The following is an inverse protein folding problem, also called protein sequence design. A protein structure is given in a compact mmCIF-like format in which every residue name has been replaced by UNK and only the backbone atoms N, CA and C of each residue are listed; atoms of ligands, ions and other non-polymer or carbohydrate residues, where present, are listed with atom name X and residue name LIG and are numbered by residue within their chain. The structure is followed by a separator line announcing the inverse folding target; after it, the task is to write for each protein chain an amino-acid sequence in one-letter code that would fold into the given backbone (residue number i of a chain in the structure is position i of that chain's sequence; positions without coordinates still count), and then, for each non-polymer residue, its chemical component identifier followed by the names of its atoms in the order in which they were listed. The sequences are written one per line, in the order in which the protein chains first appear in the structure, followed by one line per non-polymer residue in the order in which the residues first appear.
data_IF_084329416000
#
_entry.id   IF_084329416000
#
_cell.length_a   1.000
_cell.length_b   1.000
_cell.length_c   1.000
_cell.angle_alpha   90.00
_cell.angle_beta   90.00
_cell.angle_gamma   90.00
#
_symmetry.space_group_name_H-M   'P 1'
#
loop_
_entity.id
_entity.type
_entity.pdbx_description
1 polymer ?
#
# COMPACT_ATOMS: atom_id res chain seq x y z
N UNK A 1 20.88 -13.48 0.02
CA UNK A 1 21.48 -12.15 1.51
C UNK A 1 21.72 -11.40 0.61
N UNK A 2 21.39 -9.73 1.09
CA UNK A 2 21.31 -8.92 0.73
C UNK A 2 22.28 -8.43 1.70
N UNK A 3 23.49 -7.94 1.50
CA UNK A 3 24.31 -7.02 2.46
C UNK A 3 24.84 -5.56 1.48
N UNK A 4 24.89 -4.81 2.09
CA UNK A 4 25.91 -3.09 1.94
C UNK A 4 27.22 -3.54 1.40
N UNK A 5 27.54 -4.83 1.73
CA UNK A 5 28.87 -4.87 1.02
C UNK A 5 29.21 -5.93 -0.59
N UNK A 6 27.73 -5.62 -1.13
CA UNK A 6 27.96 -6.66 -1.92
C UNK A 6 27.49 -8.44 -2.03
N UNK A 7 27.48 -9.03 -2.82
CA UNK A 7 27.58 -8.77 -4.24
C UNK A 7 25.93 -8.20 -4.46
N UNK A 8 25.74 -7.23 -5.41
CA UNK A 8 24.16 -6.51 -5.67
C UNK A 8 23.21 -7.04 -6.71
N UNK A 9 24.09 -8.39 -6.89
CA UNK A 9 23.06 -9.25 -8.11
C UNK A 9 21.75 -9.43 -7.93
N UNK A 10 21.41 -9.38 -6.62
CA UNK A 10 20.11 -9.70 -6.32
C UNK A 10 19.44 -8.78 -5.50
N UNK A 11 20.39 -7.48 -5.80
CA UNK A 11 19.61 -6.26 -5.79
C UNK A 11 18.63 -5.78 -6.92
N UNK A 12 17.52 -4.53 -7.21
CA UNK A 12 17.16 -4.24 -8.25
C UNK A 12 18.03 -3.57 -9.33
N UNK A 13 19.13 -2.69 -8.64
CA UNK A 13 20.11 -2.34 -9.68
C UNK A 13 20.62 -3.75 -10.40
N UNK A 14 20.72 -4.83 -9.55
CA UNK A 14 21.19 -5.94 -10.32
C UNK A 14 20.49 -6.95 -11.08
N UNK A 15 18.95 -6.46 -11.49
CA UNK A 15 17.79 -7.44 -11.69
C UNK A 15 17.46 -6.51 -12.47
N UNK A 16 17.72 -5.40 -13.27
CA UNK A 16 17.14 -4.67 -14.74
C UNK A 16 16.53 -3.28 -14.50
N UNK A 17 17.01 -2.62 -12.69
CA UNK A 17 16.37 -1.22 -12.81
C UNK A 17 17.27 -0.54 -12.82
N UNK A 18 17.21 0.69 -13.84
CA UNK A 18 18.04 1.66 -13.42
C UNK A 18 18.25 2.63 -12.30
N UNK A 19 17.37 2.43 -11.41
CA UNK A 19 17.56 3.13 -10.10
C UNK A 19 16.29 2.56 -9.05
N UNK A 20 17.07 2.77 -8.00
CA UNK A 20 16.16 2.05 -6.77
C UNK A 20 15.66 3.23 -5.79
N UNK A 21 14.26 3.14 -5.25
CA UNK A 21 14.65 3.74 -3.88
C UNK A 21 13.05 3.00 -2.67
N UNK A 22 13.99 2.35 -2.00
CA UNK A 22 12.48 1.92 -1.24
C UNK A 22 13.41 0.83 0.40
N UNK A 23 12.79 -0.49 0.57
CA UNK A 23 13.29 -1.37 1.23
C UNK A 23 13.40 -2.54 0.59
N UNK A 24 14.53 -3.44 1.13
CA UNK A 24 14.62 -4.57 0.46
C UNK A 24 14.09 -6.19 1.84
N UNK A 25 13.54 -5.48 3.10
CA UNK A 25 12.90 -6.64 3.61
C UNK A 25 11.60 -6.42 3.27
N UNK A 26 10.92 -8.03 3.91
CA UNK A 26 9.58 -7.98 3.55
C UNK A 26 8.53 -7.28 4.13
N UNK A 27 8.80 -6.40 4.72
CA UNK A 27 8.17 -5.31 5.38
C UNK A 27 9.03 -3.82 5.94
N UNK A 28 8.10 -2.81 6.79
CA UNK A 28 9.01 -1.74 6.79
C UNK A 28 7.68 -1.45 8.08
N UNK A 29 8.27 0.02 8.94
CA UNK A 29 8.00 0.46 9.93
C UNK A 29 7.48 2.02 8.82
N UNK A 30 6.30 2.05 8.35
CA UNK A 30 5.83 3.65 7.65
C UNK A 30 6.04 4.57 8.13
N UNK A 31 6.57 4.94 9.10
CA UNK A 31 7.08 6.18 9.93
C UNK A 31 8.55 6.54 10.12
N UNK A 32 9.40 5.34 10.42
CA UNK A 32 10.73 5.24 10.68
C UNK A 32 11.40 3.97 9.38
N UNK A 33 10.93 4.01 8.59
CA UNK A 33 11.66 2.84 7.29
C UNK A 33 13.51 2.67 7.52
N UNK A 34 13.95 1.65 7.03
CA UNK A 34 15.21 1.35 6.09
C UNK A 34 15.04 1.61 4.81
N UNK A 35 15.47 2.52 4.43
CA UNK A 35 15.18 2.65 2.84
C UNK A 35 17.36 2.86 2.60
N UNK A 36 17.00 2.18 1.29
CA UNK A 36 18.29 2.42 0.14
C UNK A 36 17.77 2.93 -0.91
N UNK A 37 18.97 3.64 -1.58
CA UNK A 37 18.60 4.39 -2.99
C UNK A 37 19.43 3.54 -3.68
N UNK A 38 19.76 2.79 -4.50
CA UNK A 38 20.39 2.15 -5.37
C UNK A 38 20.82 0.96 -4.82
N UNK A 39 22.17 1.23 -4.21
CA UNK A 39 23.52 0.42 -3.62
C UNK A 39 23.56 0.64 -2.60
N UNK A 40 22.51 2.09 -1.96
CA UNK A 40 23.29 2.40 -0.63
C UNK A 40 22.16 3.00 0.15
N UNK A 41 22.47 2.19 1.90
CA UNK A 41 21.23 2.62 2.63
C UNK A 41 21.78 4.18 2.62
N UNK A 42 20.37 4.70 3.12
CA UNK A 42 19.85 5.99 3.19
C UNK A 42 19.72 6.57 4.89
N UNK A 43 20.20 7.81 5.23
CA UNK A 43 19.50 8.57 6.45
C UNK A 43 18.01 7.90 6.72
N UNK A 44 17.72 7.94 7.45
CA UNK A 44 16.54 7.64 8.43
C UNK A 44 15.71 9.08 8.11
N UNK A 45 14.43 9.13 7.75
CA UNK A 45 13.60 10.51 7.97
C UNK A 45 13.62 10.81 9.01
N UNK A 46 13.76 12.56 9.31
CA UNK A 46 13.71 13.04 10.51
C UNK A 46 12.33 13.71 10.63
N UNK A 47 11.56 13.80 9.42
CA UNK A 47 10.10 14.53 9.48
C UNK A 47 9.62 13.84 10.68
N UNK A 48 8.90 14.41 11.89
CA UNK A 48 8.10 13.52 12.39
C UNK A 48 6.52 13.07 11.84
N UNK A 49 6.35 14.12 10.48
CA UNK A 49 5.24 13.75 10.02
C UNK A 49 5.03 12.87 8.68
N UNK A 50 6.41 12.50 8.26
CA UNK A 50 7.28 11.44 7.66
C UNK A 50 6.01 10.21 7.60
N UNK A 51 5.50 9.91 6.18
CA UNK A 51 4.71 8.48 6.12
C UNK A 51 5.97 7.89 4.81
N UNK A 52 5.83 6.52 4.24
CA UNK A 52 6.12 5.74 3.54
C UNK A 52 5.82 5.84 2.39
N UNK A 53 4.49 5.54 2.51
CA UNK A 53 3.81 5.92 1.51
C UNK A 53 3.72 6.62 0.11
N UNK A 54 4.07 8.34 1.05
CA UNK A 54 3.69 9.49 0.70
C UNK A 54 4.97 10.04 0.01
N UNK A 55 6.98 9.77 0.71
CA UNK A 55 7.70 9.57 0.15
C UNK A 55 7.77 8.73 -1.17
N UNK A 56 7.18 7.23 -1.70
CA UNK A 56 7.55 6.36 -2.00
C UNK A 56 6.89 7.11 -3.39
N UNK A 57 5.65 8.28 -3.21
CA UNK A 57 4.51 8.43 -4.43
C UNK A 57 5.36 10.13 -4.90
N UNK A 58 6.31 10.43 -3.89
CA UNK A 58 7.27 11.97 -4.54
C UNK A 58 8.10 11.15 -5.13
N UNK A 59 9.03 10.52 -4.69
CA UNK A 59 9.77 9.77 -5.60
C UNK A 59 9.68 9.29 -7.25
N UNK A 60 8.32 9.15 -6.74
CA UNK A 60 7.72 8.24 -8.17
C UNK A 60 7.68 9.52 -9.23
N UNK A 61 7.25 10.47 -8.58
CA UNK A 61 6.61 11.91 -9.29
C UNK A 61 8.15 12.42 -10.06
N UNK A 62 9.34 12.47 -8.83
CA UNK A 62 10.35 13.12 -9.22
C UNK A 62 11.23 12.14 -10.15
N UNK A 63 11.05 10.85 -10.17
CA UNK A 63 12.18 10.18 -11.29
C UNK A 63 11.19 10.12 -13.07
N UNK A 64 9.82 10.19 -12.64
CA UNK A 64 9.00 10.36 -13.86
C UNK A 64 9.67 11.91 -14.38
N UNK A 65 9.42 13.23 -13.66
CA UNK A 65 9.59 14.48 -14.41
C UNK A 65 11.18 14.51 -14.41
N UNK A 66 12.43 13.88 -13.86
CA UNK A 66 13.14 13.91 -14.07
C UNK A 66 13.55 13.11 -15.58
N UNK A 67 13.29 12.07 -15.67
CA UNK A 67 13.27 11.37 -17.44
C UNK A 67 12.53 12.45 -18.39
N UNK A 68 11.33 12.99 -17.78
CA UNK A 68 11.00 13.90 -18.93
C UNK A 68 12.01 15.00 -19.02
N UNK A 69 12.73 15.66 -17.93
CA UNK A 69 13.29 16.65 -18.38
C UNK A 69 14.51 16.65 -19.59
N UNK A 70 15.09 15.18 -19.28
CA UNK A 70 16.61 14.57 -19.43
C UNK A 70 15.82 14.43 -20.51
N UNK A 71 15.04 13.34 -20.99
CA UNK A 71 14.81 12.80 -22.80
C UNK A 71 13.42 12.49 -23.04
N UNK A 72 12.52 13.49 -22.97
CA UNK A 72 11.24 13.47 -23.39
C UNK A 72 10.50 12.29 -24.50
N UNK A 73 11.04 11.66 -24.79
CA UNK A 73 10.99 10.61 -25.64
C UNK A 73 11.51 8.83 -25.46
N UNK A 74 11.96 9.09 -24.88
CA UNK A 74 12.31 7.70 -24.09
C UNK A 74 11.07 6.96 -23.21
N UNK A 75 10.97 6.08 -23.67
CA UNK A 75 9.65 5.77 -22.52
C UNK A 75 10.44 4.81 -20.90
N UNK A 76 9.21 4.92 -20.12
CA UNK A 76 9.91 4.34 -18.68
C UNK A 76 9.19 3.70 -18.20
N UNK A 77 9.78 2.65 -17.34
CA UNK A 77 9.15 1.18 -16.44
C UNK A 77 9.19 2.10 -15.08
N UNK A 78 8.30 1.88 -14.72
CA UNK A 78 7.74 2.49 -12.66
C UNK A 78 7.50 1.05 -12.32
N UNK A 79 8.07 0.53 -11.36
CA UNK A 79 7.95 -0.84 -10.52
C UNK A 79 7.15 -0.08 -9.26
N UNK A 80 6.20 0.59 -8.89
CA UNK A 80 5.54 1.38 -7.38
C UNK A 80 5.31 0.11 -7.08
N UNK A 81 6.39 -0.31 -6.04
CA UNK A 81 6.00 -1.46 -4.74
C UNK A 81 6.07 -0.58 -3.50
N UNK A 82 4.94 -0.64 -2.88
CA UNK A 82 4.62 -0.76 -1.43
C UNK A 82 4.69 -1.03 -0.41
N UNK A 83 4.28 -1.12 0.46
CA UNK A 83 4.32 -2.20 1.67
C UNK A 83 3.08 -2.10 2.04
N UNK A 84 2.32 -1.33 1.47
CA UNK A 84 0.82 -1.41 1.67
C UNK A 84 -0.05 -2.39 0.89
N UNK A 85 -0.76 -3.59 1.19
CA UNK A 85 -1.32 -3.29 2.99
C UNK A 85 -1.24 -4.17 4.03
N UNK A 86 0.44 -4.17 3.99
CA UNK A 86 1.33 -5.27 4.85
C UNK A 86 1.19 -4.85 6.27
N UNK A 87 1.57 -5.88 7.13
CA UNK A 87 1.71 -4.98 8.47
C UNK A 87 2.96 -4.67 8.92
N UNK A 88 3.05 -3.77 9.62
CA UNK A 88 2.41 -3.13 10.61
C UNK A 88 1.71 -2.18 10.00
N UNK A 89 0.32 -1.96 10.30
CA UNK A 89 -1.06 -1.07 9.84
C UNK A 89 -0.88 0.11 10.41
N UNK A 90 -0.08 1.08 9.35
CA UNK A 90 0.07 2.43 9.74
C UNK A 90 -0.45 3.54 8.51
N UNK A 91 -1.15 4.50 9.38
CA UNK A 91 -2.18 5.40 8.62
C UNK A 91 -2.12 6.56 9.05
N UNK A 92 -1.96 8.26 8.45
CA UNK A 92 -1.84 9.03 9.35
C UNK A 92 -3.31 8.95 9.99
N UNK A 93 -3.62 9.82 11.07
CA UNK A 93 -4.68 9.47 12.04
C UNK A 93 -6.38 9.82 11.53
N UNK A 94 -6.17 11.61 10.63
CA UNK A 94 -6.62 11.74 9.87
C UNK A 94 -7.36 10.84 8.84
N UNK A 95 -6.94 9.92 8.08
CA UNK A 95 -7.36 8.99 7.72
C UNK A 95 -7.76 7.56 8.10
N UNK A 96 -7.81 7.43 9.50
CA UNK A 96 -8.15 6.42 10.55
C UNK A 96 -9.19 6.95 10.47
N UNK A 97 -9.47 8.16 10.99
CA UNK A 97 -10.89 8.63 11.36
C UNK A 97 -11.91 8.30 10.35
N UNK A 98 -11.73 8.42 9.47
CA UNK A 98 -12.45 7.89 8.24
C UNK A 98 -13.24 6.90 8.17
N UNK A 99 -12.86 5.94 8.97
CA UNK A 99 -13.05 5.22 9.05
C UNK A 99 -13.97 4.66 10.35
N UNK A 100 -13.90 5.11 11.53
CA UNK A 100 -14.06 4.88 12.83
C UNK A 100 -15.68 4.58 12.55
N UNK A 101 -15.76 3.44 13.38
CA UNK A 101 -17.14 2.83 13.50
C UNK A 101 -17.88 1.88 12.02
N UNK A 102 -16.89 1.88 11.22
CA UNK A 102 -17.32 1.25 10.12
C UNK A 102 -17.19 -0.36 10.05
N UNK A 103 -16.85 -0.48 11.06
CA UNK A 103 -16.43 -2.06 11.20
C UNK A 103 -16.91 -2.71 12.35
N UNK A 104 -17.86 -1.85 13.01
CA UNK A 104 -18.44 -2.37 14.09
C UNK A 104 -19.42 -3.69 14.12
N UNK A 105 -19.84 -4.08 12.80
CA UNK A 105 -20.13 -5.09 12.69
C UNK A 105 -19.81 -5.99 12.57
N UNK A 106 -18.26 -5.88 12.64
CA UNK A 106 -17.96 -7.60 12.52
C UNK A 106 -17.59 -8.01 11.36
N UNK A 107 -16.30 -9.06 11.33
CA UNK A 107 -16.07 -9.96 10.13
C UNK A 107 -17.20 -11.06 9.77
N UNK A 108 -18.31 -11.40 10.65
CA UNK A 108 -19.25 -12.01 9.95
C UNK A 108 -20.15 -11.40 9.23
N UNK A 109 -20.69 -10.43 9.48
CA UNK A 109 -21.41 -9.88 8.79
C UNK A 109 -21.19 -8.97 7.67
N UNK A 110 -19.49 -8.37 8.10
CA UNK A 110 -18.73 -7.66 7.07
C UNK A 110 -18.63 -8.79 5.34
N UNK A 111 -18.55 -10.11 5.85
CA UNK A 111 -18.23 -11.39 4.48
C UNK A 111 -19.41 -11.26 4.10
N UNK A 112 -20.71 -11.33 4.41
CA UNK A 112 -22.07 -11.41 4.08
C UNK A 112 -22.35 -10.25 3.04
N UNK A 113 -22.17 -8.99 3.69
CA UNK A 113 -21.75 -7.74 2.61
C UNK A 113 -21.17 -7.72 1.67
N UNK A 114 -19.89 -8.16 1.87
CA UNK A 114 -18.72 -8.35 0.85
C UNK A 114 -19.21 -8.96 -0.37
N UNK A 115 -20.25 -10.19 0.23
CA UNK A 115 -20.21 -11.30 -1.05
C UNK A 115 -21.37 -10.90 -2.03
N UNK A 116 -22.84 -10.04 -1.08
CA UNK A 116 -24.00 -9.36 -2.09
C UNK A 116 -23.35 -8.53 -2.73
N UNK A 117 -22.30 -7.64 -2.57
CA UNK A 117 -21.93 -6.37 -2.98
C UNK A 117 -21.34 -7.15 -4.09
N UNK A 118 -20.47 -8.25 -4.61
CA UNK A 118 -19.68 -8.74 -5.66
C UNK A 118 -21.13 -9.68 -6.55
N UNK A 119 -21.53 -9.51 -5.95
CA UNK A 119 -23.02 -10.69 -6.73
C UNK A 119 -23.49 -9.45 -7.17
N UNK A 120 -23.71 -8.37 -6.79
CA UNK A 120 -24.62 -7.26 -7.58
C UNK A 120 -23.79 -6.26 -8.49
N UNK A 121 -22.64 -6.36 -8.12
CA UNK A 121 -21.38 -6.14 -9.26
C UNK A 121 -21.38 -7.00 -10.11
N UNK A 122 -21.99 -7.95 -10.52
CA UNK A 122 -21.60 -8.69 -11.08
C UNK A 122 -19.57 -9.14 -11.33
N UNK A 123 -19.31 -9.22 -10.30
CA UNK A 123 -17.67 -9.61 -10.17
C UNK A 123 -17.84 -10.88 -9.99
N UNK A 124 -18.61 -11.63 -9.39
CA UNK A 124 -18.87 -13.03 -8.99
C UNK A 124 -19.87 -13.48 -9.53
N UNK A 125 -20.34 -14.89 -9.88
CA UNK A 125 -21.38 -15.67 -10.75
C UNK A 125 -22.52 -15.41 -9.27
N UNK A 126 -23.72 -15.24 -9.84
CA UNK A 126 -25.41 -15.07 -9.37
C UNK A 126 -25.80 -15.98 -7.97
N UNK A 127 -25.07 -17.48 -8.97
CA UNK A 127 -25.10 -18.37 -7.76
C UNK A 127 -23.92 -18.41 -7.12
N UNK A 128 -23.02 -18.37 -6.83
CA UNK A 128 -21.74 -18.20 -5.65
C UNK A 128 -22.84 -18.28 -4.48
N UNK A 129 -21.85 -19.64 -3.96
CA UNK A 129 -22.07 -19.68 -2.08
C UNK A 129 -20.98 -19.23 -1.31
N UNK A 130 -21.52 -18.39 -0.47
CA UNK A 130 -20.89 -17.74 0.93
C UNK A 130 -20.29 -19.30 1.28
N UNK A 131 -19.04 -19.43 2.04
CA UNK A 131 -18.67 -20.61 2.39
C UNK A 131 -18.94 -20.42 3.82
N UNK A 132 -18.93 -21.40 4.95
CA UNK A 132 -19.01 -21.55 6.29
C UNK A 132 -17.45 -21.08 6.62
N UNK A 133 -17.81 -20.11 7.93
CA UNK A 133 -16.82 -19.33 8.56
C UNK A 133 -15.50 -20.62 9.14
N UNK A 134 -14.34 -20.41 8.98
CA UNK A 134 -13.60 -21.27 9.48
C UNK A 134 -13.42 -21.67 10.76
N UNK A 135 -13.02 -22.61 11.60
CA UNK A 135 -13.55 -23.14 13.02
C UNK A 135 -12.40 -22.30 13.97
N UNK A 136 -11.54 -21.69 13.29
CA UNK A 136 -10.13 -22.17 14.01
C UNK A 136 -10.94 -20.05 14.25
N UNK A 137 -11.35 -19.59 13.54
CA UNK A 137 -11.80 -18.43 13.57
C UNK A 137 -12.80 -17.89 15.09
N UNK A 138 -12.87 -17.08 15.73
CA UNK A 138 -14.01 -17.37 16.96
C UNK A 138 -15.08 -16.31 16.37
N UNK A 139 -16.91 -16.61 16.68
CA UNK A 139 -17.58 -15.74 16.12
C UNK A 139 -17.62 -14.54 16.59
N UNK A 140 -17.91 -13.47 15.73
CA UNK A 140 -17.73 -11.89 16.20
C UNK A 140 -18.79 -11.57 17.20
N UNK A 141 -19.68 -12.42 17.75
CA UNK A 141 -20.63 -12.51 18.95
C UNK A 141 -20.43 -12.96 19.79
N UNK A 142 -19.18 -14.15 20.14
CA UNK A 142 -18.86 -14.34 21.07
C UNK A 142 -17.32 -13.71 21.71
N UNK A 143 -16.98 -12.74 21.01
CA UNK A 143 -15.71 -11.96 21.57
C UNK A 143 -16.56 -10.80 22.72
N UNK A 144 -15.88 -11.21 24.20
CA UNK A 144 -16.07 -9.38 24.59
C UNK A 144 -16.06 -8.12 23.66
N UNK A 145 -16.55 -7.33 24.60
CA UNK A 145 -16.44 -5.61 24.06
C UNK A 145 -15.12 -4.93 23.97
N UNK A 146 -14.09 -5.57 24.75
CA UNK A 146 -12.89 -4.86 24.06
C UNK A 146 -12.18 -5.36 23.11
N UNK A 147 -12.42 -6.78 23.09
CA UNK A 147 -12.11 -7.48 21.59
C UNK A 147 -13.03 -6.98 20.40
N UNK A 148 -14.12 -7.19 20.47
CA UNK A 148 -14.90 -6.31 19.29
C UNK A 148 -14.26 -4.75 19.04
N UNK A 149 -14.05 -4.02 20.10
CA UNK A 149 -13.36 -2.80 19.93
C UNK A 149 -12.27 -2.65 19.39
N UNK A 150 -11.67 -3.32 20.11
CA UNK A 150 -9.75 -3.99 19.73
C UNK A 150 -9.72 -4.51 18.01
N UNK A 151 -10.45 -5.38 17.57
CA UNK A 151 -10.20 -5.88 16.37
C UNK A 151 -11.08 -4.72 15.04
N UNK A 152 -12.11 -4.15 15.66
CA UNK A 152 -12.61 -3.13 15.14
C UNK A 152 -11.74 -2.07 14.68
N UNK A 153 -11.26 -1.41 15.52
CA UNK A 153 -9.80 -0.67 15.23
C UNK A 153 -8.87 -0.81 14.42
N UNK A 154 -8.41 -2.42 14.32
CA UNK A 154 -7.36 -2.60 13.51
C UNK A 154 -8.30 -2.63 12.44
N UNK A 155 -9.17 -3.23 11.82
CA UNK A 155 -9.42 -3.11 10.42
C UNK A 155 -9.65 -1.69 10.06
N UNK A 156 -10.23 -0.19 10.94
CA UNK A 156 -10.36 1.01 10.50
C UNK A 156 -8.76 1.15 9.97
N UNK A 157 -7.99 0.82 10.33
CA UNK A 157 -6.53 1.43 10.70
C UNK A 157 -6.23 0.31 9.21
N UNK A 158 -6.13 -0.51 9.12
CA UNK A 158 -5.62 -1.65 7.86
C UNK A 158 -6.86 -0.50 6.40
N UNK A 159 -7.97 -0.10 6.76
CA UNK A 159 -8.92 0.37 5.60
C UNK A 159 -8.51 1.50 5.31
N UNK A 160 -7.34 2.16 6.51
CA UNK A 160 -7.40 3.40 6.24
C UNK A 160 -5.59 3.42 5.58
N UNK A 161 -4.83 2.61 5.78
CA UNK A 161 -3.88 2.38 4.88
C UNK A 161 -3.97 2.15 3.29
N UNK A 162 -4.43 1.32 3.37
CA UNK A 162 -5.09 1.19 2.01
C UNK A 162 -5.85 2.08 1.22
N UNK A 163 -6.80 3.23 1.63
CA UNK A 163 -7.05 4.31 1.06
C UNK A 163 -6.15 5.38 0.92
N UNK A 164 -5.11 5.20 2.04
CA UNK A 164 -4.06 6.61 1.97
C UNK A 164 -3.14 6.12 0.89
N UNK A 165 -2.91 4.78 0.83
CA UNK A 165 -2.14 4.50 -0.53
C UNK A 165 -2.71 4.81 -1.84
N UNK A 166 -4.21 4.54 -1.96
CA UNK A 166 -4.72 5.00 -2.74
C UNK A 166 -4.75 6.40 -3.18
N UNK A 167 -4.83 7.29 -2.57
CA UNK A 167 -4.54 8.63 -2.68
C UNK A 167 -3.22 9.01 -3.29
N UNK A 168 -2.52 7.91 -2.58
CA UNK A 168 -0.78 8.13 -3.32
C UNK A 168 -0.99 7.84 -4.72
N UNK A 169 -1.30 7.13 -5.34
CA UNK A 169 -1.44 6.17 -6.45
C UNK A 169 -1.78 7.38 -7.37
N UNK A 170 -2.87 7.90 -6.72
CA UNK A 170 -3.96 9.46 -7.59
C UNK A 170 -2.99 10.64 -7.68
N UNK A 171 -2.19 10.72 -7.04
CA UNK A 171 -1.22 11.92 -6.86
C UNK A 171 -0.33 11.09 -7.84
N UNK A 172 0.38 10.33 -8.31
CA UNK A 172 1.25 9.72 -9.61
C UNK A 172 0.32 9.46 -10.96
N UNK A 173 -0.56 9.18 -10.53
CA UNK A 173 -1.46 9.01 -11.84
C UNK A 173 -1.62 10.59 -12.13
N UNK A 174 -2.03 11.85 -10.96
CA UNK A 174 -2.70 12.71 -11.81
C UNK A 174 -1.15 13.27 -12.28
N UNK A 175 -0.42 13.24 -12.15
CA UNK A 175 1.45 13.86 -12.49
C UNK A 175 1.42 13.36 -14.21
N UNK A 176 1.12 12.07 -14.12
CA UNK A 176 1.37 11.21 -15.53
C UNK A 176 0.51 12.18 -16.71
N UNK A 177 -0.85 12.69 -16.45
CA UNK A 177 -2.05 13.46 -16.73
C UNK A 177 -1.84 14.49 -17.15
N UNK A 178 -1.09 15.00 -15.94
CA UNK A 178 -0.74 17.03 -15.87
C UNK A 178 0.52 16.98 -17.04
N UNK A 179 1.28 16.11 -17.07
CA UNK A 179 2.62 15.78 -18.13
C UNK A 179 1.89 15.20 -19.67
N UNK A 180 0.67 15.15 -19.99
CA UNK A 180 -0.42 14.27 -21.15
C UNK A 180 0.53 13.40 -21.39
N UNK A 181 1.37 12.37 -20.48
CA UNK A 181 1.89 10.84 -20.32
C UNK A 181 0.49 9.54 -20.19
N UNK A 182 -0.82 10.40 -19.31
CA UNK A 182 -1.36 9.47 -18.88
C UNK A 182 -1.90 8.36 -20.19
N UNK A 183 -1.98 8.46 -20.98
CA UNK A 183 -3.07 8.24 -22.30
C UNK A 183 -2.07 7.18 -22.81
N UNK A 184 -0.69 6.89 -22.74
CA UNK A 184 0.05 6.18 -23.39
C UNK A 184 0.69 5.18 -22.25
N UNK A 185 0.52 5.34 -20.88
CA UNK A 185 0.71 4.63 -19.89
C UNK A 185 0.19 3.54 -19.52
N UNK A 186 0.62 2.21 -19.53
CA UNK A 186 0.15 1.34 -18.74
C UNK A 186 0.00 0.44 -17.59
#
# INVERSE_FOLDING_TARGET
QASPAGPYNQWPAGQGFDHFYGFLAADADNWNPILIRDTAPIAKPEDPDYHLNDDLADRAIAMIGERDAASPAAPFFMYWATGTAHAPHHAPQAWIDRYKGKFDMGWDEMRIRTWRKQIAMGMIPADTKLTPRPEQLPAWDSLTPNQKKFHARQMEVAAAQLAYQDEQFGRIRNELERMGEADNTL
#
